data_IF_476072423877
#
_entry.id   IF_476072423877
#
_cell.length_a   1.000
_cell.length_b   1.000
_cell.length_c   1.000
_cell.angle_alpha   90.00
_cell.angle_beta   90.00
_cell.angle_gamma   90.00
#
_symmetry.space_group_name_H-M   'P 1'
#
loop_
_entity.id
_entity.type
_entity.pdbx_description
1 polymer ?
#
# COMPACT_ATOMS: atom_id res chain seq x y z
N UNK A 1 -15.61 28.14 50.50
CA UNK A 1 -15.72 27.26 49.15
C UNK A 1 -14.91 27.46 48.65
N UNK A 2 -14.53 26.58 48.22
CA UNK A 2 -13.20 25.87 47.63
C UNK A 2 -14.01 24.72 46.79
N UNK A 3 -14.23 25.39 45.25
CA UNK A 3 -14.46 24.74 44.39
C UNK A 3 -13.10 23.67 43.68
N UNK A 4 -13.45 22.61 44.44
CA UNK A 4 -12.09 21.30 43.51
C UNK A 4 -12.52 21.52 42.33
N UNK A 5 -11.95 21.88 41.30
CA UNK A 5 -11.83 21.49 39.90
C UNK A 5 -11.52 19.62 39.66
N UNK A 6 -12.36 18.96 39.42
CA UNK A 6 -12.06 17.69 38.69
C UNK A 6 -11.93 17.74 37.26
N UNK A 7 -9.86 17.95 37.45
CA UNK A 7 -9.19 18.07 35.88
C UNK A 7 -9.40 16.33 35.47
N UNK A 8 -10.80 16.30 34.49
CA UNK A 8 -10.75 14.38 34.44
C UNK A 8 -9.66 13.62 33.81
N UNK A 9 -9.23 12.79 34.49
CA UNK A 9 -8.15 11.46 33.87
C UNK A 9 -8.84 11.42 31.85
N UNK A 10 -7.54 11.68 31.51
CA UNK A 10 -7.47 10.65 30.29
C UNK A 10 -6.27 10.67 29.51
N UNK A 11 -5.57 9.53 30.44
CA UNK A 11 -4.17 9.02 29.76
C UNK A 11 -4.26 8.42 28.71
N UNK A 12 -4.51 8.91 27.51
CA UNK A 12 -4.60 8.56 25.73
C UNK A 12 -3.40 7.88 25.59
N UNK A 13 -2.68 7.09 25.87
CA UNK A 13 -1.73 6.60 25.31
C UNK A 13 -1.36 7.40 24.21
N UNK A 14 -0.38 7.83 24.42
CA UNK A 14 0.76 7.76 23.05
C UNK A 14 1.70 6.80 22.73
N UNK A 15 1.03 5.80 22.28
CA UNK A 15 1.87 4.29 21.99
C UNK A 15 1.25 3.99 20.46
N UNK A 16 1.33 5.18 19.72
CA UNK A 16 0.94 4.57 18.39
C UNK A 16 1.81 4.60 17.14
N UNK A 17 3.29 4.97 17.47
CA UNK A 17 4.24 5.02 15.84
C UNK A 17 5.17 3.92 15.83
N UNK A 18 5.19 3.07 16.77
CA UNK A 18 6.04 2.44 16.92
C UNK A 18 5.91 0.90 16.24
N UNK A 19 4.40 0.36 16.53
CA UNK A 19 3.77 -1.21 15.60
C UNK A 19 3.57 -0.59 14.04
N UNK A 20 2.95 0.30 13.69
CA UNK A 20 2.92 0.97 12.47
C UNK A 20 3.97 1.05 11.99
N UNK A 21 5.37 1.34 12.06
CA UNK A 21 6.83 1.55 11.45
C UNK A 21 6.77 0.17 11.10
N UNK A 22 6.73 -0.80 11.91
CA UNK A 22 7.20 -2.09 12.11
C UNK A 22 6.24 -2.88 10.55
N UNK A 23 5.05 -2.57 10.84
CA UNK A 23 3.85 -2.98 9.37
C UNK A 23 4.21 -2.73 8.12
N UNK A 24 4.44 -1.25 8.43
CA UNK A 24 5.23 -0.49 6.93
C UNK A 24 6.24 -1.24 6.24
N UNK A 25 7.55 -1.37 6.95
CA UNK A 25 9.02 -1.78 6.77
C UNK A 25 8.83 -3.04 6.44
N UNK A 26 8.14 -4.27 6.90
CA UNK A 26 7.68 -5.41 6.40
C UNK A 26 7.01 -5.74 5.34
N UNK A 27 5.76 -4.80 4.84
CA UNK A 27 5.32 -4.39 3.43
C UNK A 27 6.01 -4.23 2.71
N UNK A 28 6.82 -2.76 2.88
CA UNK A 28 7.98 -2.29 1.88
C UNK A 28 9.10 -3.56 1.31
N UNK A 29 9.47 -3.89 2.45
CA UNK A 29 10.36 -5.52 1.95
C UNK A 29 9.80 -6.52 1.39
N UNK A 30 8.49 -6.88 1.92
CA UNK A 30 7.54 -7.93 0.91
C UNK A 30 7.42 -7.66 -0.36
N UNK A 31 6.86 -6.10 -0.61
CA UNK A 31 6.32 -5.58 -2.18
C UNK A 31 7.82 -6.10 -2.70
N UNK A 32 9.23 -5.04 -1.95
CA UNK A 32 10.07 -5.49 -3.49
C UNK A 32 10.74 -6.43 -3.45
N UNK A 33 10.85 -6.98 -2.20
CA UNK A 33 10.91 -8.81 -2.84
C UNK A 33 10.06 -9.68 -3.86
N UNK A 34 8.66 -9.48 -4.03
CA UNK A 34 7.69 -9.49 -5.14
C UNK A 34 8.51 -8.94 -6.42
N UNK A 35 8.57 -7.39 -6.13
CA UNK A 35 9.33 -7.05 -7.74
C UNK A 35 10.54 -7.54 -7.67
N UNK A 36 11.37 -7.93 -6.93
CA UNK A 36 13.06 -8.26 -7.33
C UNK A 36 12.92 -9.73 -8.42
N UNK A 37 11.99 -10.40 -8.00
CA UNK A 37 11.48 -11.37 -8.12
C UNK A 37 11.07 -11.92 -9.38
N UNK A 38 10.17 -10.43 -9.24
CA UNK A 38 9.48 -10.51 -11.01
C UNK A 38 9.55 -9.54 -11.95
N UNK A 39 10.89 -9.22 -11.94
CA UNK A 39 11.57 -7.82 -12.15
C UNK A 39 11.71 -8.00 -13.86
N UNK A 40 11.59 -9.69 -14.04
CA UNK A 40 12.25 -9.74 -15.52
C UNK A 40 11.02 -10.72 -16.03
N UNK A 41 9.91 -10.71 -15.35
CA UNK A 41 8.65 -11.57 -15.85
C UNK A 41 7.51 -10.72 -16.19
N UNK A 42 6.93 -10.80 -17.44
CA UNK A 42 5.77 -10.21 -17.52
C UNK A 42 4.82 -10.65 -16.11
N UNK A 43 4.02 -9.15 -15.42
CA UNK A 43 3.14 -9.19 -14.54
C UNK A 43 1.66 -10.76 -14.82
N UNK A 44 1.29 -10.65 -16.39
CA UNK A 44 0.27 -11.39 -16.81
C UNK A 44 0.67 -12.69 -16.45
N UNK A 45 2.29 -13.37 -16.39
CA UNK A 45 2.92 -14.42 -15.69
C UNK A 45 3.04 -14.88 -14.80
N UNK A 46 2.66 -13.88 -13.85
CA UNK A 46 2.87 -14.32 -12.14
C UNK A 46 1.64 -14.79 -12.25
N UNK A 47 1.61 -15.77 -10.95
CA UNK A 47 0.78 -16.24 -10.17
C UNK A 47 -0.45 -15.44 -9.57
N UNK A 48 -1.89 -15.92 -9.84
CA UNK A 48 -2.72 -14.86 -9.16
C UNK A 48 -2.93 -14.44 -7.75
N UNK A 49 -2.40 -15.05 -6.95
CA UNK A 49 -2.57 -15.01 -5.59
C UNK A 49 -1.31 -14.33 -5.36
N UNK A 50 -0.36 -14.60 -5.87
CA UNK A 50 0.81 -13.52 -5.61
C UNK A 50 0.19 -11.91 -6.56
N UNK A 51 0.17 -12.05 -7.11
CA UNK A 51 -0.38 -10.51 -7.82
C UNK A 51 -2.11 -9.87 -6.94
N UNK A 52 -3.22 -10.72 -6.51
CA UNK A 52 -3.73 -10.40 -5.35
C UNK A 52 -2.84 -9.91 -3.66
N UNK A 53 -1.87 -10.73 -3.46
CA UNK A 53 -1.18 -10.29 -2.45
C UNK A 53 -0.60 -9.20 -2.61
N UNK A 54 0.26 -8.52 -3.41
CA UNK A 54 0.93 -7.39 -3.91
C UNK A 54 -0.02 -6.13 -4.02
N UNK A 55 -1.58 -6.59 -4.55
CA UNK A 55 -2.57 -5.66 -4.60
C UNK A 55 -3.09 -5.00 -3.30
N UNK A 56 -3.22 -5.72 -2.49
CA UNK A 56 -3.60 -5.84 -0.84
C UNK A 56 -2.43 -5.08 -0.12
N UNK A 57 -1.30 -5.44 -0.72
CA UNK A 57 -0.13 -4.72 -0.15
C UNK A 57 0.04 -3.48 -0.71
N UNK A 58 0.11 -3.16 -1.70
CA UNK A 58 -0.18 -1.86 -2.34
C UNK A 58 -1.10 -0.70 -2.14
N UNK A 59 -2.16 -1.27 -1.44
CA UNK A 59 -3.82 -0.60 -1.21
C UNK A 59 -3.54 -0.55 0.43
N UNK A 60 -2.54 -1.29 1.03
CA UNK A 60 -2.22 -0.88 2.35
C UNK A 60 -1.49 -0.06 2.80
N UNK A 61 -0.29 -0.03 1.94
CA UNK A 61 0.91 1.34 1.60
C UNK A 61 -0.11 2.47 1.72
N UNK A 62 -0.48 2.46 0.88
CA UNK A 62 -1.35 3.65 -0.13
C UNK A 62 -2.03 4.43 1.15
N UNK A 63 -3.07 3.55 1.53
CA UNK A 63 -4.09 3.99 3.18
C UNK A 63 -3.20 4.41 4.27
N UNK A 64 -2.08 3.92 4.40
CA UNK A 64 -0.80 4.49 5.39
C UNK A 64 0.29 5.49 5.28
N UNK A 65 0.19 5.93 3.68
CA UNK A 65 0.55 7.15 3.90
C UNK A 65 -0.44 8.41 3.55
N UNK A 66 -1.42 8.03 3.05
CA UNK A 66 -2.37 8.99 3.04
C UNK A 66 -3.04 9.57 4.12
N UNK A 67 -2.80 8.60 5.18
CA UNK A 67 -3.22 9.11 6.88
C UNK A 67 -1.75 9.70 7.21
N UNK A 68 -0.66 9.40 6.61
CA UNK A 68 0.77 10.32 7.34
C UNK A 68 0.52 11.30 6.48
N UNK A 69 0.23 11.62 5.09
CA UNK A 69 0.04 12.86 4.77
C UNK A 69 -0.67 13.78 5.34
N UNK A 70 -1.68 13.12 5.95
CA UNK A 70 -2.96 13.70 6.68
C UNK A 70 -2.51 14.56 8.15
N UNK A 71 -1.86 13.84 8.71
CA UNK A 71 -1.22 14.07 10.05
C UNK A 71 -0.06 15.04 9.79
N UNK A 72 0.94 15.53 8.98
CA UNK A 72 1.98 15.64 8.22
C UNK A 72 1.76 17.41 7.96
N UNK A 73 2.33 18.84 8.43
CA UNK A 73 2.58 20.19 8.46
C UNK A 73 3.82 20.15 7.48
N UNK A 74 4.39 19.63 7.20
CA UNK A 74 5.66 19.82 6.56
C UNK A 74 5.83 19.65 5.26
N UNK A 75 5.42 20.80 4.37
CA UNK A 75 5.51 20.98 2.68
C UNK A 75 6.58 19.64 1.61
N UNK A 76 7.83 19.97 2.44
CA UNK A 76 8.54 18.86 1.70
C UNK A 76 8.28 17.40 1.94
N UNK A 77 7.80 16.96 3.41
CA UNK A 77 7.86 15.65 3.90
C UNK A 77 6.32 15.32 2.46
N UNK A 78 5.39 16.30 3.16
CA UNK A 78 3.73 16.18 2.25
C UNK A 78 4.38 15.66 0.52
N UNK A 79 5.60 16.51 -0.12
CA UNK A 79 5.68 16.31 -1.53
C UNK A 79 6.48 14.84 -1.29
N UNK A 80 7.08 14.08 -0.98
CA UNK A 80 8.32 13.35 -0.85
C UNK A 80 6.79 11.80 -0.36
N UNK A 81 5.59 12.36 0.51
CA UNK A 81 4.88 11.16 0.57
C UNK A 81 3.74 11.21 -0.31
N UNK A 82 3.47 12.21 -1.24
CA UNK A 82 2.78 12.24 -2.38
C UNK A 82 3.30 11.66 -3.86
N UNK A 83 4.98 11.60 -3.88
CA UNK A 83 5.44 11.17 -4.75
C UNK A 83 5.43 9.08 -4.57
N UNK A 84 5.90 9.02 -2.92
CA UNK A 84 5.77 7.40 -2.75
C UNK A 84 4.07 7.12 -3.12
N UNK A 85 2.98 7.91 -2.51
CA UNK A 85 1.12 7.77 -2.75
C UNK A 85 1.45 6.95 -4.78
N UNK A 86 1.71 8.15 -5.70
CA UNK A 86 1.42 8.14 -6.89
C UNK A 86 2.36 6.80 -7.46
N UNK A 87 3.81 6.48 -6.92
CA UNK A 87 4.46 5.51 -6.93
C UNK A 87 3.61 4.33 -6.94
N UNK A 88 2.94 3.71 -5.54
CA UNK A 88 2.17 2.68 -5.60
C UNK A 88 0.72 2.71 -6.15
N UNK A 89 -0.06 3.59 -6.35
CA UNK A 89 -1.03 3.99 -7.35
C UNK A 89 -0.93 2.93 -8.48
N UNK A 90 0.38 3.75 -9.27
CA UNK A 90 0.57 3.02 -10.73
C UNK A 90 1.43 1.54 -10.39
N UNK A 91 1.67 0.83 -9.23
CA UNK A 91 2.42 -0.01 -9.18
C UNK A 91 0.77 -1.17 -9.14
N UNK A 92 -0.05 -0.71 -8.45
CA UNK A 92 -1.69 -1.15 -7.82
C UNK A 92 -2.31 -1.35 -9.64
N UNK A 93 -2.35 0.04 -10.49
CA UNK A 93 -3.32 -0.60 -11.62
C UNK A 93 -2.48 -1.04 -12.40
N UNK A 94 -0.73 -1.56 -12.35
CA UNK A 94 -0.49 -2.59 -13.12
C UNK A 94 -0.98 -3.86 -12.71
N UNK A 95 -0.64 -4.18 -11.36
CA UNK A 95 -1.08 -5.55 -11.17
C UNK A 95 -2.69 -5.62 -11.46
N UNK A 96 -3.52 -4.77 -10.72
CA UNK A 96 -4.72 -5.43 -11.64
C UNK A 96 -5.12 -5.39 -12.98
N UNK A 97 -4.40 -4.41 -13.49
CA UNK A 97 -4.66 -4.78 -14.63
C UNK A 97 -4.35 -6.16 -15.80
N UNK A 98 -2.74 -6.71 -15.14
CA UNK A 98 -2.25 -7.84 -15.07
C UNK A 98 -3.20 -9.18 -14.63
N UNK A 99 -4.16 -9.13 -13.30
CA UNK A 99 -5.01 -9.80 -12.55
C UNK A 99 -6.18 -10.22 -13.71
N UNK A 100 -6.82 -8.84 -14.11
CA UNK A 100 -7.85 -8.64 -15.06
C UNK A 100 -7.77 -9.14 -16.51
N UNK A 101 -6.38 -9.35 -16.98
CA UNK A 101 -5.80 -10.09 -18.37
C UNK A 101 -6.21 -11.68 -17.88
N UNK A 102 -5.49 -11.81 -16.87
CA UNK A 102 -5.27 -13.58 -16.58
C UNK A 102 -6.70 -13.51 -16.26
N UNK A 103 -8.01 -13.19 -15.80
CA UNK A 103 -9.22 -13.59 -15.58
C UNK A 103 -10.06 -13.49 -16.97
N UNK A 104 -9.59 -12.83 -17.71
CA UNK A 104 -10.09 -12.74 -19.10
C UNK A 104 -9.67 -13.91 -19.98
N UNK A 105 -8.39 -14.18 -19.62
CA UNK A 105 -7.54 -15.54 -20.64
C UNK A 105 -8.70 -16.55 -19.91
N UNK A 106 -8.87 -17.02 -18.85
CA UNK A 106 -9.53 -17.81 -18.26
C UNK A 106 -10.83 -18.28 -18.97
N UNK A 107 -11.53 -16.55 -18.95
CA UNK A 107 -12.76 -16.91 -19.61
C UNK A 107 -13.11 -16.98 -21.17
N UNK A 108 -11.75 -16.70 -21.52
CA UNK A 108 -11.77 -16.60 -23.20
C UNK A 108 -10.55 -17.77 -23.95
N UNK A 109 -11.20 -18.56 -24.15
CA UNK A 109 -10.65 -19.58 -24.63
C UNK A 109 -9.68 -19.38 -26.27
N UNK A 110 -9.30 -17.72 -26.26
CA UNK A 110 -8.82 -17.32 -27.54
C UNK A 110 -7.44 -16.62 -27.04
N UNK A 111 -6.53 -16.68 -27.62
CA UNK A 111 -5.42 -15.23 -27.38
C UNK A 111 -5.09 -13.60 -27.39
N UNK A 112 -5.53 -13.40 -25.81
CA UNK A 112 -5.53 -11.95 -25.85
C UNK A 112 -4.36 -11.65 -25.79
N UNK A 113 -4.00 -10.61 -26.77
CA UNK A 113 -2.66 -9.81 -26.43
C UNK A 113 -2.72 -8.89 -24.81
N UNK A 114 -1.56 -9.06 -24.68
CA UNK A 114 -1.34 -8.27 -23.13
C UNK A 114 -1.37 -6.55 -23.81
N UNK A 115 -1.75 -5.96 -22.56
CA UNK A 115 -1.95 -4.17 -22.72
C UNK A 115 -0.05 -4.13 -23.12
N UNK A 116 0.15 -2.91 -23.46
CA UNK A 116 1.62 -2.19 -23.24
C UNK A 116 1.64 -2.00 -22.44
#
# INVERSE_FOLDING_TARGET
MVGIWVLGGAWIFVVKPQVANWTDTRRRRQSAAFRSRWLHVPLWQVPHDELAAEAKRCQASITALEQSLSDRRDPSARAELTGQITWYRSALAAVQQAMAYLAAQEQCQWPQQPPY
#
